data_IF_564806136787
#
_entry.id   IF_564806136787
#
_cell.length_a   1.000
_cell.length_b   1.000
_cell.length_c   1.000
_cell.angle_alpha   90.00
_cell.angle_beta   90.00
_cell.angle_gamma   90.00
#
_symmetry.space_group_name_H-M   'P 1'
#
loop_
_entity.id
_entity.type
_entity.pdbx_description
1 polymer ?
#
# COMPACT_ATOMS: atom_id res chain seq x y z
N UNK A 1 1.50 19.84 -6.97
CA UNK A 1 0.87 19.10 -6.98
C UNK A 1 0.73 17.82 -6.72
N UNK A 2 0.35 17.58 -5.09
CA UNK A 2 0.83 16.99 -4.54
C UNK A 2 -0.20 15.61 -4.38
N UNK A 3 0.07 14.18 -4.63
CA UNK A 3 -1.07 12.92 -4.76
C UNK A 3 -1.74 13.48 -3.45
N UNK A 4 -2.90 13.23 -3.48
CA UNK A 4 -3.53 13.99 -2.47
C UNK A 4 -4.18 12.51 -1.74
N UNK A 5 -4.18 12.02 -0.74
CA UNK A 5 -4.58 11.29 0.03
C UNK A 5 -6.37 11.87 0.80
N UNK A 6 -7.21 12.27 -0.70
CA UNK A 6 -8.52 12.80 0.01
C UNK A 6 -8.93 12.93 -1.86
N UNK A 7 -10.11 11.68 -1.66
CA UNK A 7 -10.61 11.42 -3.22
C UNK A 7 -11.90 12.99 -3.37
N UNK A 8 -11.64 13.71 -1.80
CA UNK A 8 -12.88 15.01 -2.29
C UNK A 8 -12.00 15.62 -3.08
N UNK A 9 -10.91 15.91 -3.71
CA UNK A 9 -10.24 17.36 -4.47
C UNK A 9 -9.64 16.67 -5.95
N UNK A 10 -11.24 16.67 -7.00
CA UNK A 10 -10.98 17.75 -8.39
C UNK A 10 -9.25 17.62 -8.99
N UNK A 11 -8.41 16.66 -8.68
CA UNK A 11 -7.83 16.24 -10.07
C UNK A 11 -7.76 14.59 -10.50
N UNK A 12 -8.01 14.28 -11.39
CA UNK A 12 -8.39 12.89 -11.83
C UNK A 12 -6.47 12.89 -12.34
N UNK A 13 -6.19 11.82 -11.35
CA UNK A 13 -5.19 10.95 -11.48
C UNK A 13 -5.48 10.06 -12.92
N UNK A 14 -5.22 10.48 -13.94
CA UNK A 14 -5.57 9.21 -15.30
C UNK A 14 -4.55 8.47 -15.36
N UNK A 15 -3.53 8.18 -14.76
CA UNK A 15 -2.62 7.62 -14.94
C UNK A 15 -2.08 6.44 -13.66
N UNK A 16 -1.94 5.36 -14.23
CA UNK A 16 -1.63 4.44 -13.18
C UNK A 16 0.07 3.92 -13.15
N UNK A 17 0.83 4.02 -12.25
CA UNK A 17 2.58 3.69 -12.91
C UNK A 17 2.67 2.68 -12.39
N UNK A 18 2.85 1.48 -13.15
CA UNK A 18 3.31 0.01 -12.94
C UNK A 18 4.67 -0.30 -12.52
N UNK A 19 5.61 -0.11 -11.80
CA UNK A 19 6.84 -1.02 -11.70
C UNK A 19 6.93 -2.70 -10.99
N UNK A 20 7.98 -2.78 -10.57
CA UNK A 20 8.11 -4.23 -10.39
C UNK A 20 7.57 -4.48 -9.11
N UNK A 21 7.65 -3.48 -8.39
CA UNK A 21 6.57 -3.93 -6.84
C UNK A 21 4.95 -3.90 -7.28
N UNK A 22 4.66 -3.26 -8.27
CA UNK A 22 3.18 -3.63 -8.48
C UNK A 22 2.87 -4.70 -8.85
N UNK A 23 3.68 -4.50 -10.06
CA UNK A 23 3.65 -6.13 -10.69
C UNK A 23 3.81 -7.32 -10.03
N UNK A 24 5.02 -7.61 -8.75
CA UNK A 24 5.11 -8.71 -7.89
C UNK A 24 3.41 -8.48 -7.19
N UNK A 25 2.98 -7.98 -6.75
CA UNK A 25 1.72 -7.99 -5.83
C UNK A 25 0.37 -8.24 -7.04
N UNK A 26 0.61 -8.16 -8.40
CA UNK A 26 -0.33 -8.99 -8.92
C UNK A 26 0.30 -10.56 -9.51
N UNK A 27 1.35 -10.68 -9.34
CA UNK A 27 1.37 -12.06 -9.63
C UNK A 27 1.26 -12.68 -8.45
N UNK A 28 1.49 -12.35 -7.27
CA UNK A 28 1.15 -12.94 -6.58
C UNK A 28 -0.52 -12.92 -5.66
N UNK A 29 -1.30 -11.81 -6.41
CA UNK A 29 -2.89 -11.83 -6.51
C UNK A 29 -2.92 -12.97 -7.65
N UNK A 30 -2.54 -12.80 -8.91
CA UNK A 30 -3.04 -13.98 -9.85
C UNK A 30 -2.42 -15.05 -9.21
N UNK A 31 -1.91 -15.37 -8.59
CA UNK A 31 -1.27 -16.90 -7.98
C UNK A 31 -2.87 -17.35 -7.30
N UNK A 32 -2.76 -16.25 -6.30
CA UNK A 32 -4.32 -16.65 -5.21
C UNK A 32 -5.47 -17.04 -6.15
N UNK A 33 -5.74 -16.08 -6.89
CA UNK A 33 -6.55 -16.39 -8.12
C UNK A 33 -6.53 -18.12 -8.89
N UNK A 34 -5.49 -18.15 -9.37
CA UNK A 34 -4.79 -19.62 -10.11
C UNK A 34 -5.52 -20.60 -9.19
N UNK A 35 -5.27 -21.19 -7.53
CA UNK A 35 -5.24 -21.56 -6.62
C UNK A 35 -7.13 -21.72 -6.35
N UNK A 36 -7.67 -20.37 -6.37
CA UNK A 36 -9.25 -20.28 -6.08
C UNK A 36 -10.11 -20.83 -7.13
N UNK A 37 -9.34 -21.11 -8.60
CA UNK A 37 -9.63 -21.12 -10.31
C UNK A 37 -9.48 -22.69 -10.37
N UNK A 38 -8.97 -23.57 -9.65
CA UNK A 38 -8.66 -24.92 -9.98
C UNK A 38 -9.57 -25.87 -9.67
N UNK A 39 -9.90 -27.00 -10.74
CA UNK A 39 -10.83 -27.87 -10.67
C UNK A 39 -11.14 -28.63 -9.85
N UNK A 40 -9.45 -28.82 -9.02
CA UNK A 40 -9.52 -29.39 -7.78
C UNK A 40 -8.90 -29.29 -6.81
N UNK A 41 -9.85 -27.96 -6.16
CA UNK A 41 -9.21 -27.39 -4.62
C UNK A 41 -9.25 -28.44 -4.16
N UNK A 42 -8.01 -28.78 -3.57
CA UNK A 42 -7.73 -30.10 -2.68
C UNK A 42 -8.59 -29.44 -1.46
N UNK A 43 -9.16 -30.94 -0.89
CA UNK A 43 -10.13 -30.75 0.70
C UNK A 43 -10.19 -30.13 0.94
N UNK A 44 -8.77 -29.31 1.63
CA UNK A 44 -8.31 -28.13 2.52
C UNK A 44 -8.66 -26.58 1.89
N UNK A 45 -8.78 -26.17 0.46
CA UNK A 45 -8.52 -25.12 0.28
C UNK A 45 -9.12 -23.99 0.73
N UNK A 46 -7.94 -23.13 1.26
CA UNK A 46 -8.55 -22.18 2.22
C UNK A 46 -8.56 -20.52 1.43
N UNK A 47 -9.09 -20.17 1.37
CA UNK A 47 -8.77 -18.58 0.77
C UNK A 47 -7.76 -17.77 0.91
N UNK A 48 -7.11 -17.58 0.04
CA UNK A 48 -5.44 -16.59 0.74
C UNK A 48 -6.24 -15.09 0.77
N UNK A 49 -5.67 -14.47 2.04
CA UNK A 49 -5.96 -13.19 2.45
C UNK A 49 -4.86 -12.75 2.21
N UNK A 50 -4.87 -11.54 2.17
CA UNK A 50 -3.00 -11.06 1.72
C UNK A 50 -3.28 -9.71 2.57
N UNK A 51 -2.29 -9.37 2.74
CA UNK A 51 -2.62 -7.91 3.40
C UNK A 51 -0.84 -6.86 3.20
N UNK A 52 -1.52 -6.21 1.89
CA UNK A 52 -0.18 -5.39 1.37
C UNK A 52 0.06 -4.21 2.39
N UNK A 53 1.36 -3.87 2.84
CA UNK A 53 1.99 -2.81 3.26
C UNK A 53 3.03 -2.31 2.88
N UNK A 54 3.11 -1.07 3.19
CA UNK A 54 4.52 -0.29 2.18
C UNK A 54 4.32 1.45 3.03
N UNK A 55 5.65 1.80 2.86
CA UNK A 55 5.91 3.00 3.22
C UNK A 55 4.76 4.31 3.02
N UNK A 56 4.03 4.67 3.81
CA UNK A 56 2.65 5.73 3.63
C UNK A 56 2.83 6.99 2.62
N UNK A 57 2.10 7.24 1.73
CA UNK A 57 2.64 8.22 0.61
C UNK A 57 3.48 8.09 -0.58
N UNK A 58 3.61 6.49 -0.87
CA UNK A 58 4.45 6.12 -1.86
C UNK A 58 3.73 6.23 -2.77
N UNK A 59 2.46 5.84 -3.03
CA UNK A 59 1.05 6.18 -4.26
C UNK A 59 1.47 4.42 -5.11
N UNK A 60 2.48 3.16 -4.28
CA UNK A 60 2.63 2.30 -4.86
C UNK A 60 1.08 1.11 -4.64
N UNK A 61 0.80 1.68 -3.13
CA UNK A 61 -0.42 1.13 -2.50
C UNK A 61 -0.91 1.22 -3.37
N UNK A 62 -1.62 2.40 -3.54
CA UNK A 62 -2.48 2.87 -4.55
C UNK A 62 -2.92 2.33 -6.39
N UNK A 63 -1.88 1.99 -6.58
CA UNK A 63 -1.34 1.43 -8.00
C UNK A 63 -1.75 0.00 -7.88
N UNK A 64 -0.79 -0.58 -6.50
CA UNK A 64 -1.13 -1.92 -6.47
C UNK A 64 -2.86 -2.64 -5.96
N UNK A 65 -3.77 -1.49 -5.25
CA UNK A 65 -4.98 -1.49 -5.43
C UNK A 65 -5.69 -1.29 -6.85
N UNK A 66 -5.46 -0.45 -7.72
CA UNK A 66 -6.27 -0.18 -8.94
C UNK A 66 -5.65 -0.97 -10.06
N UNK A 67 -4.36 -1.35 -10.30
CA UNK A 67 -3.54 -2.05 -11.58
C UNK A 67 -4.28 -3.71 -10.94
N UNK A 68 -4.17 -4.57 -9.96
CA UNK A 68 -5.28 -5.15 -9.52
C UNK A 68 -6.48 -5.46 -9.76
N UNK A 69 -7.39 -4.73 -9.54
CA UNK A 69 -8.73 -4.25 -9.71
C UNK A 69 -9.14 -4.37 -11.66
N UNK A 70 -7.91 -3.70 -12.13
CA UNK A 70 -7.95 -3.21 -13.79
C UNK A 70 -8.18 -4.95 -14.44
N UNK A 71 -7.25 -5.10 -13.95
CA UNK A 71 -6.43 -6.97 -14.29
C UNK A 71 -7.95 -7.98 -13.59
N UNK A 72 -8.00 -7.89 -12.57
CA UNK A 72 -9.37 -8.84 -12.31
C UNK A 72 -10.50 -8.56 -12.83
N UNK A 73 -10.89 -7.25 -13.42
CA UNK A 73 -12.39 -6.90 -14.29
C UNK A 73 -11.83 -7.99 -15.89
N UNK A 74 -10.67 -7.64 -15.95
CA UNK A 74 -10.02 -8.16 -17.37
C UNK A 74 -10.09 -9.94 -17.36
N UNK A 75 -10.12 -10.93 -15.81
CA UNK A 75 -10.23 -12.04 -15.86
C UNK A 75 -11.24 -12.74 -16.61
N UNK A 76 -11.24 -13.85 -17.00
CA UNK A 76 -12.80 -14.71 -17.46
C UNK A 76 -13.65 -14.66 -16.39
N UNK A 77 -15.02 -14.19 -17.00
CA UNK A 77 -16.28 -14.12 -16.11
C UNK A 77 -16.71 -15.03 -15.85
N UNK A 78 -16.25 -16.36 -16.59
CA UNK A 78 -17.23 -17.47 -16.25
C UNK A 78 -16.56 -18.13 -14.44
N UNK A 79 -15.10 -18.41 -14.83
CA UNK A 79 -13.73 -18.42 -13.57
C UNK A 79 -14.17 -17.21 -12.23
N UNK A 80 -13.82 -15.83 -12.33
CA UNK A 80 -14.15 -14.91 -11.67
C UNK A 80 -15.65 -14.05 -11.91
N UNK A 81 -16.72 -14.04 -11.10
CA UNK A 81 -17.69 -13.39 -11.39
C UNK A 81 -17.58 -12.27 -10.79
N UNK A 82 -17.45 -12.38 -9.40
CA UNK A 82 -17.40 -11.11 -8.62
C UNK A 82 -16.32 -10.17 -8.52
N UNK A 83 -16.36 -9.38 -8.74
CA UNK A 83 -14.80 -8.25 -8.12
C UNK A 83 -15.36 -7.21 -7.48
N UNK A 84 -14.81 -7.23 -6.16
CA UNK A 84 -15.43 -6.07 -5.29
C UNK A 84 -14.02 -4.84 -4.37
N UNK A 85 -14.10 -3.64 -4.66
CA UNK A 85 -13.43 -2.67 -3.95
C UNK A 85 -14.35 -1.84 -3.24
N UNK A 86 -13.64 -2.26 -2.10
CA UNK A 86 -13.87 -1.31 -0.95
C UNK A 86 -12.92 -0.28 -0.43
N UNK A 87 -13.30 1.02 -0.27
CA UNK A 87 -12.80 1.92 -0.10
C UNK A 87 -13.15 2.83 1.33
N UNK A 88 -12.10 2.30 2.49
CA UNK A 88 -12.33 2.47 3.94
C UNK A 88 -13.71 2.45 4.74
N UNK A 89 -14.38 0.99 3.71
CA UNK A 89 -15.76 0.56 4.66
C UNK A 89 -16.47 1.43 4.15
N UNK A 90 -16.36 2.57 3.93
CA UNK A 90 -17.20 3.24 3.35
C UNK A 90 -18.18 3.77 2.14
N UNK A 91 -17.57 2.92 0.85
CA UNK A 91 -18.19 3.04 -0.09
C UNK A 91 -17.27 1.76 -0.72
N UNK A 92 -18.19 0.91 -1.01
CA UNK A 92 -17.84 -0.15 -1.94
C UNK A 92 -18.61 -0.46 -3.37
N UNK A 93 -17.59 -0.68 -4.29
CA UNK A 93 -18.06 -0.80 -5.88
C UNK A 93 -18.10 -2.69 -5.96
N UNK A 94 -19.37 -2.95 -6.42
CA UNK A 94 -19.45 -4.58 -6.88
C UNK A 94 -19.45 -4.75 -8.38
N UNK A 95 -18.99 -5.51 -8.84
CA UNK A 95 -18.94 -5.57 -10.22
C UNK A 95 -19.11 -6.91 -10.36
N UNK A 96 -20.68 -7.23 -10.65
CA UNK A 96 -20.79 -8.70 -11.37
C UNK A 96 -20.66 -9.09 -13.00
N UNK A 97 -19.53 -9.85 -13.38
CA UNK A 97 -19.04 -10.07 -14.52
C UNK A 97 -20.12 -10.79 -15.39
N UNK A 98 -21.02 -11.52 -14.65
CA UNK A 98 -21.82 -12.40 -15.32
C UNK A 98 -22.61 -12.05 -15.99
N UNK A 99 -22.83 -10.77 -15.37
CA UNK A 99 -24.47 -9.53 -16.17
C UNK A 99 -24.14 -8.13 -16.30
N UNK A 100 -22.22 -8.14 -16.37
CA UNK A 100 -21.65 -7.06 -16.59
C UNK A 100 -22.23 -5.99 -15.96
N UNK A 101 -22.81 -6.02 -14.38
CA UNK A 101 -23.27 -5.09 -13.70
C UNK A 101 -22.30 -3.75 -13.22
N UNK A 102 -22.26 -2.73 -12.33
CA UNK A 102 -21.69 -2.23 -11.42
C UNK A 102 -22.85 -1.87 -10.43
N UNK A 103 -22.77 -2.20 -9.25
CA UNK A 103 -23.09 -1.28 -8.08
C UNK A 103 -22.15 -0.65 -7.05
N UNK A 104 -23.09 0.51 -6.56
CA UNK A 104 -22.46 1.29 -5.72
C UNK A 104 -23.59 1.26 -4.32
N UNK A 105 -22.37 0.89 -2.73
CA UNK A 105 -22.97 0.93 -1.92
C UNK A 105 -22.50 1.87 -1.06
N UNK A 106 -23.11 2.53 -0.42
CA UNK A 106 -22.28 3.56 0.64
C UNK A 106 -23.25 2.84 1.71
N UNK A 107 -21.79 2.81 2.71
CA UNK A 107 -21.64 2.02 3.97
C UNK A 107 -21.74 0.53 4.27
N UNK A 108 -21.63 -0.14 5.30
CA UNK A 108 -20.42 -1.10 5.41
C UNK A 108 -21.78 -2.69 5.28
N UNK A 109 -23.17 -1.98 5.81
CA UNK A 109 -23.78 -2.72 5.91
C UNK A 109 -24.74 -3.25 4.70
N UNK A 110 -24.97 -1.95 3.74
CA UNK A 110 -25.63 -2.47 2.80
C UNK A 110 -24.49 -3.74 1.55
N UNK A 111 -23.38 -2.97 1.90
CA UNK A 111 -22.27 -3.56 1.00
C UNK A 111 -22.30 -5.46 1.44
N UNK A 112 -22.22 -5.26 2.92
CA UNK A 112 -22.50 -6.97 3.24
C UNK A 112 -23.03 -7.86 3.14
N UNK A 113 -24.47 -6.89 2.65
CA UNK A 113 -25.93 -7.88 2.80
C UNK A 113 -25.79 -8.64 1.11
N UNK A 114 -25.02 -7.79 0.47
CA UNK A 114 -25.29 -7.77 -1.26
C UNK A 114 -24.68 -8.78 -1.25
N UNK A 115 -23.02 -8.81 -1.01
CA UNK A 115 -22.12 -9.69 -0.99
C UNK A 115 -22.24 -10.92 -0.48
N UNK A 116 -22.70 -10.61 0.44
CA UNK A 116 -23.67 -12.30 1.68
C UNK A 116 -24.24 -12.92 0.54
N UNK A 117 -25.37 -12.35 -0.09
CA UNK A 117 -26.29 -13.06 -1.34
C UNK A 117 -25.42 -13.53 -2.55
N UNK A 118 -24.31 -12.72 -3.11
CA UNK A 118 -23.52 -13.22 -4.49
C UNK A 118 -22.95 -14.40 -3.62
N UNK A 119 -22.44 -14.68 -1.92
CA UNK A 119 -21.58 -15.50 -2.04
C UNK A 119 -22.69 -16.61 -1.82
N UNK A 120 -23.70 -16.70 -1.09
CA UNK A 120 -24.69 -17.59 -1.20
C UNK A 120 -24.90 -18.15 -2.32
N UNK A 121 -25.19 -17.57 -3.64
CA UNK A 121 -25.09 -17.85 -4.67
C UNK A 121 -24.58 -19.19 -5.26
N UNK A 122 -23.29 -19.43 -4.49
CA UNK A 122 -21.83 -20.42 -5.24
C UNK A 122 -20.93 -19.42 -5.86
N UNK A 123 -21.18 -18.10 -5.49
CA UNK A 123 -20.75 -17.35 -6.77
C UNK A 123 -19.27 -17.02 -6.33
N UNK A 124 -17.68 -17.42 -7.46
CA UNK A 124 -16.55 -17.03 -7.05
C UNK A 124 -16.23 -15.34 -7.01
N UNK A 125 -15.23 -15.14 -5.68
CA UNK A 125 -15.19 -13.70 -5.72
C UNK A 125 -14.00 -12.78 -5.64
N UNK A 126 -13.79 -12.19 -6.06
CA UNK A 126 -11.99 -11.39 -5.27
C UNK A 126 -12.58 -9.58 -4.29
N UNK A 127 -11.88 -9.77 -3.52
CA UNK A 127 -12.20 -8.41 -2.73
C UNK A 127 -10.48 -7.73 -2.51
N UNK A 128 -11.13 -7.03 -3.09
CA UNK A 128 -9.47 -5.30 -2.70
C UNK A 128 -10.67 -4.76 -1.55
N UNK A 129 -9.64 -4.35 -0.94
CA UNK A 129 -10.34 -3.67 0.57
C UNK A 129 -9.23 -2.81 0.74
N UNK A 130 -10.01 -1.32 0.43
CA UNK A 130 -8.58 0.13 0.96
C UNK A 130 -9.00 -0.01 2.22
N UNK A 131 -7.98 0.43 3.22
CA UNK A 131 -8.21 0.70 4.66
C UNK A 131 -7.51 2.37 4.45
N UNK A 132 -7.91 3.16 5.30
CA UNK A 132 -8.00 4.23 5.20
C UNK A 132 -7.49 4.58 7.17
N UNK A 133 -6.95 5.60 8.05
CA UNK A 133 -5.97 5.57 9.09
C UNK A 133 -7.36 5.75 10.07
N UNK A 134 -8.93 6.52 9.74
CA UNK A 134 -9.82 5.92 10.46
C UNK A 134 -10.72 5.34 10.48
N UNK A 135 -10.72 4.47 9.92
CA UNK A 135 -11.40 2.88 9.55
C UNK A 135 -10.80 1.88 10.21
N UNK A 136 -11.66 1.16 10.54
CA UNK A 136 -11.25 -0.24 11.17
C UNK A 136 -11.11 -1.51 10.10
N UNK A 137 -10.44 -2.27 10.36
CA UNK A 137 -10.08 -3.73 9.48
C UNK A 137 -11.50 -4.17 9.00
N UNK A 138 -11.51 -5.18 7.85
CA UNK A 138 -12.35 -5.71 6.91
C UNK A 138 -12.82 -6.57 8.07
N UNK A 139 -14.01 -6.49 8.42
CA UNK A 139 -15.09 -7.08 8.89
C UNK A 139 -14.96 -8.52 9.08
N UNK A 140 -15.05 -9.29 10.33
CA UNK A 140 -14.94 -11.06 9.97
C UNK A 140 -15.81 -11.84 9.50
N UNK A 141 -16.70 -11.02 8.63
CA UNK A 141 -17.73 -11.87 7.91
C UNK A 141 -16.87 -12.28 6.60
N UNK A 142 -15.71 -11.53 6.44
CA UNK A 142 -15.22 -11.66 5.03
C UNK A 142 -14.09 -12.93 5.35
N UNK A 143 -13.97 -13.20 6.62
CA UNK A 143 -13.56 -14.83 7.14
C UNK A 143 -14.20 -16.02 6.75
N UNK A 144 -15.77 -15.90 6.34
CA UNK A 144 -17.10 -17.11 6.26
C UNK A 144 -16.73 -17.14 4.60
N UNK A 145 -16.51 -16.19 3.78
CA UNK A 145 -15.98 -16.62 2.33
C UNK A 145 -15.12 -17.61 1.84
N UNK A 146 -15.80 -18.82 2.01
CA UNK A 146 -14.97 -20.19 1.69
C UNK A 146 -14.37 -19.94 -0.12
N UNK A 147 -15.02 -18.98 -0.67
CA UNK A 147 -14.86 -18.90 -2.46
C UNK A 147 -14.22 -17.54 -3.08
N UNK A 148 -14.35 -17.04 -1.90
CA UNK A 148 -13.49 -15.63 -2.09
C UNK A 148 -12.36 -15.39 -1.73
N UNK A 149 -11.18 -15.08 -2.23
CA UNK A 149 -9.68 -14.26 -2.21
C UNK A 149 -9.58 -12.67 -1.42
N UNK A 150 -9.14 -12.12 -0.68
CA UNK A 150 -9.49 -11.01 0.04
C UNK A 150 -7.53 -10.84 -0.42
N UNK A 151 -7.47 -9.33 -0.58
CA UNK A 151 -6.43 -8.18 -0.66
C UNK A 151 -6.65 -6.46 -0.10
N UNK A 152 -6.01 -6.83 1.26
CA UNK A 152 -6.50 -5.43 2.18
C UNK A 152 -4.80 -4.24 1.91
N UNK A 153 -5.27 -3.46 1.23
CA UNK A 153 -4.63 -2.51 1.00
C UNK A 153 -4.70 -1.31 2.30
N UNK A 154 -3.56 -1.62 3.00
CA UNK A 154 -3.26 -0.75 4.13
C UNK A 154 -2.28 0.25 4.61
N UNK A 155 -2.89 1.36 4.74
CA UNK A 155 -2.00 2.65 4.83
C UNK A 155 -1.24 2.50 6.29
N UNK A 156 -0.40 2.38 6.37
CA UNK A 156 0.91 2.45 7.21
C UNK A 156 0.63 2.53 8.97
N UNK A 157 -0.78 2.73 9.76
CA UNK A 157 -1.22 2.77 10.69
C UNK A 157 -1.32 1.25 11.06
N UNK A 158 -0.75 0.28 11.63
CA UNK A 158 -0.41 -1.13 11.37
C UNK A 158 -1.08 -1.40 13.00
N UNK A 159 -1.33 -0.61 14.09
CA UNK A 159 -2.10 -1.13 14.78
C UNK A 159 -3.47 -1.87 15.04
N UNK A 160 -4.07 -0.93 13.86
CA UNK A 160 -5.84 -1.74 13.79
C UNK A 160 -5.53 -3.03 12.85
N UNK A 161 -4.52 -3.35 12.14
CA UNK A 161 -4.77 -4.82 11.27
C UNK A 161 -3.62 -5.33 12.12
N UNK A 162 -2.92 -5.83 12.95
CA UNK A 162 -2.17 -6.36 13.76
C UNK A 162 -3.26 -7.86 14.19
N UNK A 163 -4.44 -7.48 15.05
CA UNK A 163 -5.63 -8.22 15.49
C UNK A 163 -6.12 -9.09 14.49
N UNK A 164 -6.97 -8.39 13.31
CA UNK A 164 -6.80 -8.69 12.15
C UNK A 164 -6.92 -9.86 10.95
N UNK A 165 -5.03 -9.21 10.91
CA UNK A 165 -3.82 -10.30 10.28
C UNK A 165 -4.06 -11.66 11.12
N UNK A 166 -3.67 -11.74 12.99
CA UNK A 166 -3.66 -12.70 13.44
C UNK A 166 -5.27 -13.81 13.41
N UNK A 167 -6.00 -13.15 13.26
CA UNK A 167 -7.63 -13.40 13.38
C UNK A 167 -7.86 -14.30 11.90
N UNK A 168 -7.55 -13.41 10.83
CA UNK A 168 -7.75 -14.12 9.88
C UNK A 168 -6.58 -15.09 8.73
N UNK A 169 -5.79 -15.22 9.96
CA UNK A 169 -4.27 -15.79 8.96
C UNK A 169 -3.91 -15.23 7.91
N UNK A 170 -3.65 -14.24 7.70
CA UNK A 170 -3.54 -13.41 6.72
C UNK A 170 -1.88 -12.97 6.33
N UNK A 171 -1.59 -13.63 5.22
CA UNK A 171 -0.21 -13.26 4.82
C UNK A 171 0.21 -11.77 4.48
N UNK A 172 1.63 -11.30 4.97
CA UNK A 172 1.70 -10.04 4.57
C UNK A 172 2.74 -9.63 3.15
N UNK A 173 2.00 -8.78 2.02
CA UNK A 173 2.87 -8.53 1.35
C UNK A 173 3.49 -7.13 1.62
N UNK A 174 5.02 -6.85 1.15
CA UNK A 174 5.28 -5.79 2.03
C UNK A 174 5.92 -5.24 0.48
N UNK A 175 5.10 -4.02 0.26
CA UNK A 175 5.70 -3.47 -0.80
C UNK A 175 6.91 -2.49 -1.08
N UNK A 176 7.49 -2.43 -1.17
CA UNK A 176 9.00 -1.74 -1.22
C UNK A 176 8.14 -0.37 -2.09
N UNK A 177 9.50 0.87 -1.39
CA UNK A 177 9.46 2.59 -1.95
C UNK A 177 9.44 2.76 -3.33
N UNK A 178 9.65 3.03 -4.31
CA UNK A 178 10.15 2.94 -5.67
C UNK A 178 11.54 3.37 -5.50
N UNK A 179 12.30 3.37 -6.78
CA UNK A 179 13.70 3.53 -6.48
C UNK A 179 13.89 5.00 -7.25
N UNK A 180 14.82 5.06 -7.41
CA UNK A 180 15.45 6.83 -8.09
C UNK A 180 14.94 6.35 -9.49
N UNK A 181 15.16 5.58 -10.08
CA UNK A 181 14.89 4.97 -11.62
C UNK A 181 13.33 5.28 -11.49
N UNK A 182 12.52 4.43 -11.46
CA UNK A 182 10.87 4.51 -10.89
C UNK A 182 10.52 6.02 -11.33
N UNK A 183 11.22 6.59 -9.90
CA UNK A 183 11.13 8.44 -9.60
C UNK A 183 11.24 8.77 -11.19
N UNK A 184 12.27 8.83 -11.70
CA UNK A 184 13.11 9.51 -12.99
C UNK A 184 11.96 8.90 -14.24
N UNK A 185 11.13 7.53 -14.36
CA UNK A 185 10.59 7.18 -15.16
C UNK A 185 9.14 8.15 -15.15
N UNK A 186 8.98 8.14 -13.76
CA UNK A 186 7.40 8.95 -13.44
C UNK A 186 7.70 10.51 -13.89
N UNK A 187 8.72 10.96 -13.59
CA UNK A 187 9.35 12.16 -14.31
C UNK A 187 9.13 11.91 -15.56
N UNK A 188 9.54 11.86 -16.73
CA UNK A 188 9.63 11.59 -18.19
C UNK A 188 8.18 11.18 -18.44
N UNK A 189 7.53 10.24 -17.74
CA UNK A 189 6.17 10.55 -18.11
C UNK A 189 5.27 11.49 -17.80
N UNK A 190 5.14 12.33 -17.06
CA UNK A 190 4.76 13.41 -16.30
C UNK A 190 5.11 14.57 -16.95
N UNK A 191 6.27 14.48 -17.82
CA UNK A 191 6.70 16.03 -18.30
C UNK A 191 6.83 15.55 -20.25
N UNK A 192 6.28 14.42 -20.85
CA UNK A 192 6.08 13.77 -21.72
C UNK A 192 6.04 14.87 -23.27
N UNK A 193 5.34 15.73 -22.89
CA UNK A 193 4.68 16.58 -24.11
C UNK A 193 5.76 17.83 -23.85
N UNK A 194 6.34 18.21 -22.77
CA UNK A 194 7.41 19.02 -22.49
C UNK A 194 8.99 18.81 -23.39
N UNK A 195 8.93 20.25 -23.48
CA UNK A 195 10.56 20.35 -24.01
C UNK A 195 12.09 19.75 -23.31
N UNK A 196 13.23 19.00 -24.25
CA UNK A 196 14.19 18.59 -23.49
C UNK A 196 14.60 18.86 -22.12
N UNK A 197 14.74 20.87 -22.30
CA UNK A 197 15.72 21.24 -21.65
C UNK A 197 14.35 21.57 -19.90
N UNK A 198 13.23 21.68 -20.15
CA UNK A 198 12.18 21.80 -19.19
C UNK A 198 11.97 20.49 -18.35
N UNK A 199 11.90 19.33 -19.09
CA UNK A 199 12.30 17.87 -18.73
C UNK A 199 13.49 17.95 -17.59
N UNK A 200 14.33 18.55 -18.45
CA UNK A 200 15.78 17.93 -17.39
C UNK A 200 15.60 19.21 -16.14
N UNK A 201 15.22 20.39 -16.35
CA UNK A 201 14.66 21.60 -14.82
C UNK A 201 14.26 20.06 -14.07
N UNK A 202 13.03 19.90 -14.56
CA UNK A 202 12.02 19.25 -13.25
C UNK A 202 12.60 18.21 -12.82
N UNK A 203 13.25 16.79 -13.66
CA UNK A 203 14.39 16.12 -13.03
C UNK A 203 15.47 16.68 -12.32
N UNK A 204 16.09 17.60 -12.48
CA UNK A 204 16.76 18.24 -11.67
C UNK A 204 16.16 18.80 -10.32
N UNK A 205 15.32 19.22 -10.23
CA UNK A 205 14.38 19.41 -9.15
C UNK A 205 13.80 18.33 -8.35
N UNK A 206 13.09 17.27 -8.79
CA UNK A 206 13.15 15.94 -7.96
C UNK A 206 13.94 15.64 -7.80
N UNK A 207 14.90 15.52 -8.19
CA UNK A 207 16.52 14.95 -7.78
C UNK A 207 17.19 15.36 -6.25
N UNK A 208 16.93 16.97 -6.62
CA UNK A 208 17.16 17.50 -5.14
C UNK A 208 15.93 17.34 -4.13
N UNK A 209 14.68 17.41 -3.92
CA UNK A 209 13.80 17.11 -3.31
C UNK A 209 13.97 15.53 -2.93
N UNK A 210 14.23 14.56 -3.96
CA UNK A 210 14.80 13.18 -3.39
C UNK A 210 15.84 13.44 -2.40
N UNK A 211 16.38 13.48 -2.57
CA UNK A 211 17.86 13.61 -1.40
C UNK A 211 17.80 14.13 -0.28
N UNK A 212 16.44 15.11 0.20
CA UNK A 212 15.73 15.54 1.87
C UNK A 212 14.62 14.45 1.83
N UNK A 213 13.63 13.94 1.16
CA UNK A 213 12.71 13.16 1.06
C UNK A 213 12.70 11.99 0.67
N UNK A 214 13.43 11.36 0.37
CA UNK A 214 13.53 10.22 -0.08
C UNK A 214 12.74 9.89 -1.65
N UNK A 215 12.78 8.42 -2.14
CA UNK A 215 11.70 8.47 -3.51
C UNK A 215 10.34 8.49 -3.31
N UNK A 216 9.89 9.25 -2.48
CA UNK A 216 8.05 9.23 -1.97
C UNK A 216 7.42 10.32 -3.25
N UNK A 217 6.98 9.43 -4.12
CA UNK A 217 6.25 10.01 -4.66
C UNK A 217 5.19 11.26 -4.08
N UNK A 218 4.60 11.11 -3.03
CA UNK A 218 3.78 12.54 -2.35
C UNK A 218 4.93 13.53 -2.25
N UNK A 219 5.95 13.17 -1.65
CA UNK A 219 6.76 14.78 -1.37
C UNK A 219 7.84 15.08 -2.41
N UNK A 220 8.31 14.14 -3.70
CA UNK A 220 9.06 14.59 -4.14
C UNK A 220 8.39 14.99 -5.68
N UNK A 221 7.39 15.52 -6.08
CA UNK A 221 7.19 15.71 -7.48
C UNK A 221 5.77 17.50 -6.46
N UNK A 222 5.89 17.74 -5.64
CA UNK A 222 5.42 19.19 -4.87
C UNK A 222 6.39 19.61 -4.11
N UNK A 223 6.83 20.84 -4.71
CA UNK A 223 7.79 21.41 -3.84
C UNK A 223 7.45 21.90 -2.44
N UNK A 224 5.80 21.99 -2.24
CA UNK A 224 5.20 22.83 -0.89
C UNK A 224 5.35 21.62 -0.42
N UNK A 225 5.11 20.33 -0.48
CA UNK A 225 4.83 18.97 0.01
C UNK A 225 6.12 18.63 0.37
N UNK A 226 7.05 18.29 -0.22
CA UNK A 226 8.52 18.56 -0.10
C UNK A 226 9.07 19.17 1.28
N UNK A 227 9.06 20.56 1.49
CA UNK A 227 9.36 21.23 2.37
C UNK A 227 8.87 21.02 3.30
N UNK A 228 7.41 20.77 3.74
CA UNK A 228 6.40 20.25 4.47
C UNK A 228 7.08 19.40 5.46
N UNK A 229 7.41 18.64 4.71
CA UNK A 229 7.86 17.02 4.92
C UNK A 229 8.97 17.35 5.36
N UNK A 230 10.28 17.81 4.96
CA UNK A 230 10.99 18.28 5.30
C UNK A 230 11.62 18.60 6.58
N UNK A 231 10.66 19.80 6.68
CA UNK A 231 10.69 21.16 8.23
C UNK A 231 9.95 19.70 8.90
N UNK A 232 9.41 18.57 8.82
CA UNK A 232 8.77 17.37 9.82
C UNK A 232 9.43 16.52 9.61
N UNK A 233 10.64 16.29 9.00
CA UNK A 233 11.82 15.95 9.40
C UNK A 233 12.85 15.99 10.27
N UNK A 234 13.01 17.42 10.15
CA UNK A 234 14.16 18.11 10.84
C UNK A 234 13.32 18.22 12.60
N UNK A 235 11.96 18.78 12.37
CA UNK A 235 10.99 18.44 13.84
C UNK A 235 10.98 17.34 14.23
N UNK A 236 11.42 15.90 13.62
CA UNK A 236 11.24 14.60 14.32
C UNK A 236 12.44 14.50 14.88
N UNK A 237 13.86 14.84 14.09
CA UNK A 237 14.99 14.57 14.50
C UNK A 237 15.71 15.36 16.02
N UNK A 238 15.34 17.20 15.77
CA UNK A 238 14.89 17.39 17.52
C UNK A 238 14.61 16.92 18.48
N UNK A 239 13.16 16.35 18.18
CA UNK A 239 12.62 15.49 19.37
C UNK A 239 12.81 14.22 19.76
N UNK A 240 13.89 13.60 18.87
CA UNK A 240 14.38 12.10 19.37
C UNK A 240 15.33 12.75 20.56
N UNK A 241 15.18 12.51 21.82
CA UNK A 241 15.97 12.89 23.26
C UNK A 241 16.26 11.97 23.55
N UNK A 242 16.73 10.68 23.46
CA UNK A 242 17.16 9.33 24.15
C UNK A 242 17.52 8.38 23.33
N UNK A 243 17.78 7.23 23.84
CA UNK A 243 18.46 6.32 23.84
C UNK A 243 17.58 5.12 23.18
N UNK A 244 16.38 5.79 23.54
CA UNK A 244 15.26 5.02 22.94
C UNK A 244 15.08 5.01 21.57
N UNK A 245 15.44 6.03 20.86
CA UNK A 245 14.91 6.35 19.47
C UNK A 245 15.99 5.96 18.53
N UNK A 246 17.32 5.08 18.90
CA UNK A 246 18.12 3.72 19.04
C UNK A 246 17.20 2.72 18.35
N UNK A 247 16.58 2.52 19.42
CA UNK A 247 15.90 1.40 19.15
C UNK A 247 14.92 1.32 17.89
N UNK A 248 14.21 2.36 17.17
CA UNK A 248 13.17 2.64 16.54
C UNK A 248 13.71 2.05 14.76
N UNK A 249 15.22 2.21 14.93
CA UNK A 249 16.05 2.61 13.39
C UNK A 249 16.98 0.99 13.48
N UNK A 250 16.89 0.15 14.19
CA UNK A 250 17.20 -1.32 15.00
C UNK A 250 16.43 -2.22 15.66
N UNK A 251 15.78 -2.63 14.68
CA UNK A 251 15.28 -4.23 14.98
C UNK A 251 14.53 -4.92 13.82
N UNK A 252 15.77 -6.29 13.41
CA UNK A 252 15.13 -7.08 12.57
C UNK A 252 13.62 -7.80 13.25
N UNK A 253 13.11 -7.66 12.61
CA UNK A 253 11.58 -8.39 12.30
C UNK A 253 11.00 -8.58 13.74
N UNK A 254 9.09 -8.26 13.34
CA UNK A 254 8.15 -8.85 14.31
C UNK A 254 7.22 -7.75 14.69
N UNK A 255 7.61 -6.38 15.45
CA UNK A 255 6.87 -4.82 15.76
C UNK A 255 6.40 -4.38 14.80
N UNK A 256 5.76 -4.46 14.10
CA UNK A 256 4.94 -2.97 13.40
C UNK A 256 5.60 -1.83 14.21
N UNK A 257 6.13 -0.90 13.25
CA UNK A 257 6.11 0.41 14.08
C UNK A 257 4.91 1.06 14.10
N UNK A 258 4.64 1.33 15.38
CA UNK A 258 3.13 1.93 15.70
C UNK A 258 3.12 3.19 15.82
N UNK A 259 1.82 4.34 15.15
CA UNK A 259 1.96 5.42 15.35
C UNK A 259 1.73 6.44 16.81
N UNK A 260 2.39 7.37 16.66
CA UNK A 260 2.13 8.24 17.72
C UNK A 260 4.23 8.95 17.74
N UNK A 261 5.19 8.50 17.64
CA UNK A 261 6.42 8.57 17.30
C UNK A 261 7.05 9.58 15.76
N UNK A 262 7.33 10.50 16.39
CA UNK A 262 7.98 11.15 15.30
C UNK A 262 8.94 11.21 14.13
N UNK A 263 9.57 9.75 14.85
CA UNK A 263 10.24 8.41 13.90
C UNK A 263 9.60 8.06 12.53
N UNK A 264 8.53 7.61 12.34
CA UNK A 264 7.58 7.91 11.11
C UNK A 264 7.90 8.43 10.24
N UNK A 265 7.99 9.59 10.48
CA UNK A 265 8.23 10.76 9.48
C UNK A 265 10.09 10.22 9.02
N UNK A 266 10.97 9.45 9.65
CA UNK A 266 12.20 9.08 9.67
C UNK A 266 12.23 7.99 8.78
N UNK A 267 11.49 6.77 8.66
CA UNK A 267 11.42 5.58 8.23
C UNK A 267 10.42 4.75 7.35
N UNK A 268 11.20 4.67 6.16
CA UNK A 268 10.44 3.42 5.41
C UNK A 268 10.65 1.93 5.63
N UNK A 269 9.27 1.34 5.16
CA UNK A 269 9.08 -0.24 4.91
C UNK A 269 9.93 -0.83 4.15
N UNK A 270 11.09 -1.31 4.48
CA UNK A 270 11.98 -2.29 3.34
C UNK A 270 11.77 -3.61 3.77
N UNK A 271 11.00 -4.59 2.57
CA UNK A 271 11.07 -5.87 2.52
C UNK A 271 12.20 -6.77 2.99
N UNK A 272 12.14 -7.27 3.52
CA UNK A 272 13.43 -8.27 4.16
C UNK A 272 12.87 -9.92 3.70
N UNK A 273 13.82 -10.81 2.86
CA UNK A 273 13.48 -11.99 2.68
C UNK A 273 13.87 -12.96 3.74
N UNK A 274 12.71 -13.78 4.24
CA UNK A 274 13.21 -14.94 5.04
C UNK A 274 13.75 -16.20 4.60
N UNK A 275 14.20 -17.10 5.49
CA UNK A 275 14.97 -18.61 4.99
C UNK A 275 13.53 -19.45 3.98
N UNK A 276 12.61 -19.28 4.47
CA UNK A 276 11.45 -19.80 4.26
C UNK A 276 10.24 -19.61 3.33
N UNK A 277 10.39 -17.78 2.76
CA UNK A 277 10.38 -17.41 1.45
C UNK A 277 8.68 -16.55 2.26
N UNK A 278 9.02 -16.56 3.75
CA UNK A 278 7.84 -15.86 4.46
C UNK A 278 8.34 -14.21 4.30
N UNK A 279 7.83 -13.03 3.88
CA UNK A 279 7.82 -11.49 3.55
C UNK A 279 7.53 -11.33 4.87
N UNK A 280 9.46 -10.86 5.59
CA UNK A 280 9.18 -9.77 6.72
C UNK A 280 9.45 -8.37 6.36
N UNK A 281 9.86 -7.28 6.95
CA UNK A 281 10.07 -6.04 6.70
C UNK A 281 11.15 -5.62 7.62
N UNK A 282 11.86 -4.42 7.17
CA UNK A 282 12.25 -3.46 8.43
C UNK A 282 12.27 -1.95 8.27
N UNK A 283 12.55 -1.39 9.39
CA UNK A 283 12.67 0.05 9.43
C UNK A 283 13.65 0.69 8.87
N UNK A 284 13.83 0.87 7.37
CA UNK A 284 15.21 1.94 6.79
C UNK A 284 14.85 3.15 6.70
N UNK A 285 15.73 4.03 6.82
CA UNK A 285 15.64 5.39 6.78
C UNK A 285 15.12 5.43 5.35
N UNK A 286 14.19 6.63 5.44
CA UNK A 286 13.79 7.11 4.25
C UNK A 286 14.54 7.63 3.39
N UNK A 287 15.66 8.21 3.63
CA UNK A 287 16.01 8.34 2.05
C UNK A 287 17.83 8.21 3.12
N UNK A 288 18.93 7.96 2.02
CA UNK A 288 20.42 7.22 2.02
C UNK A 288 21.21 8.42 3.39
N UNK A 289 20.98 9.26 2.88
CA UNK A 289 21.55 10.34 3.66
C UNK A 289 20.47 10.75 5.05
N UNK A 290 19.65 10.57 5.47
CA UNK A 290 18.94 10.12 6.55
C UNK A 290 19.81 9.65 7.83
N UNK A 291 20.23 8.15 7.30
CA UNK A 291 20.87 6.64 7.51
C UNK A 291 21.72 7.47 8.36
N UNK A 292 22.74 8.32 7.57
CA UNK A 292 24.62 8.99 8.32
C UNK A 292 24.14 9.84 9.26
N UNK A 293 22.43 11.09 9.04
CA UNK A 293 22.12 11.97 9.79
C UNK A 293 22.18 11.27 11.61
N UNK A 294 20.94 10.13 11.38
CA UNK A 294 20.77 9.81 12.50
C UNK A 294 21.65 9.46 13.38
N UNK A 295 22.64 8.63 13.31
CA UNK A 295 23.69 8.61 14.05
C UNK A 295 24.22 9.89 15.43
N UNK A 296 24.53 10.82 14.03
CA UNK A 296 24.60 12.34 15.28
C UNK A 296 23.66 13.17 16.55
N UNK A 297 22.28 12.33 16.23
CA UNK A 297 22.06 12.76 17.29
C UNK A 297 21.56 11.99 18.57
N UNK A 298 22.18 10.48 18.77
CA UNK A 298 22.01 9.27 19.49
C UNK A 298 23.61 9.69 20.41
N UNK A 299 25.01 10.63 19.00
CA UNK A 299 25.87 10.84 19.88
C UNK A 299 26.04 11.97 21.21
N UNK A 300 24.91 13.13 21.30
CA UNK A 300 24.66 13.64 22.39
C UNK A 300 25.29 12.72 23.54
N UNK A 301 26.35 12.77 24.02
CA UNK A 301 26.63 12.10 25.69
C UNK A 301 26.66 13.21 26.45
N UNK A 302 25.25 13.26 27.50
CA UNK A 302 25.25 14.28 28.42
C UNK A 302 26.39 13.33 29.58
N UNK A 303 27.63 13.59 29.75
CA UNK A 303 27.90 12.81 30.66
C UNK A 303 27.71 13.69 32.31
#
# INVERSE_FOLDING_TARGET
MGWPYSWKENKFARDCHVNCEVERVWQTVRNDLTELLSTHPGTYFEPRRRVLIGTPGIGNLMAAGSYPLHQLLHCDAEKLQVVAHSFGGSTTYVFEKTVKTVARYVGGEASKEFLCNLWRRGMKGYVIYDVTEKVAPPASYFLRYDRWVMVVVASSNVRNYGKWIRQSNAERIIVNCPDGMDVKAMCAWMKRDGIRDEQAEYWKMVKEQMYYTGPVPRYVFDANESIAHGAAIEDALDGIKSRDGEKHFIHRGVRLWYSENPSQKLVGVVRARGEVGAEGFLNAPIYFCLGRRIPHYFGKRDE
#
